data_IF_425956127750
#
_entry.id   IF_425956127750
#
_cell.length_a   1.000
_cell.length_b   1.000
_cell.length_c   1.000
_cell.angle_alpha   90.00
_cell.angle_beta   90.00
_cell.angle_gamma   90.00
#
_symmetry.space_group_name_H-M   'P 1'
#
loop_
_entity.id
_entity.type
_entity.pdbx_description
1 polymer ?
#
# COMPACT_ATOMS: atom_id res chain seq x y z
N UNK A 1 7.64 -20.87 -9.81
CA UNK A 1 6.52 -20.50 -10.28
C UNK A 1 5.38 -21.01 -9.55
N UNK A 2 4.25 -20.65 -8.89
CA UNK A 2 3.49 -21.06 -8.83
C UNK A 2 1.93 -21.84 -9.79
N UNK A 3 1.97 -23.32 -9.96
CA UNK A 3 1.19 -23.80 -11.00
C UNK A 3 -0.66 -23.48 -9.66
N UNK A 4 -1.22 -22.75 -10.57
CA UNK A 4 -2.73 -22.79 -10.46
C UNK A 4 -3.37 -23.89 -10.51
N UNK A 5 -4.18 -24.83 -10.05
CA UNK A 5 -5.53 -25.75 -10.03
C UNK A 5 -6.55 -24.75 -9.51
N UNK A 6 -7.72 -25.84 -10.15
CA UNK A 6 -9.34 -25.47 -10.01
C UNK A 6 -9.76 -25.50 -8.83
N UNK A 7 -10.34 -24.41 -8.75
CA UNK A 7 -10.56 -23.74 -7.44
C UNK A 7 -10.01 -22.95 -6.58
N UNK A 8 -8.45 -22.24 -7.36
CA UNK A 8 -7.83 -21.11 -7.35
C UNK A 8 -8.36 -20.07 -7.55
N UNK A 9 -7.59 -18.78 -7.17
CA UNK A 9 -8.01 -16.97 -7.24
C UNK A 9 -6.54 -16.91 -7.27
N UNK A 10 -6.18 -15.91 -8.52
CA UNK A 10 -5.13 -14.96 -8.60
C UNK A 10 -5.36 -14.08 -9.04
N UNK A 11 -4.50 -12.28 -8.96
CA UNK A 11 -4.84 -11.55 -9.26
C UNK A 11 -5.45 -10.44 -7.72
N UNK A 12 -5.74 -11.08 -6.89
CA UNK A 12 -5.49 -10.53 -5.59
C UNK A 12 -5.07 -9.15 -5.10
N UNK A 13 -3.85 -9.18 -6.10
CA UNK A 13 -2.94 -7.77 -5.71
C UNK A 13 -3.35 -6.69 -6.52
N UNK A 14 -4.21 -7.00 -7.65
CA UNK A 14 -4.93 -6.08 -8.24
C UNK A 14 -5.96 -5.10 -7.61
N UNK A 15 -6.44 -5.51 -6.44
CA UNK A 15 -6.63 -4.75 -5.25
C UNK A 15 -6.03 -3.99 -4.35
N UNK A 16 -4.82 -4.12 -4.64
CA UNK A 16 -3.65 -3.00 -4.41
C UNK A 16 -3.72 -1.13 -4.63
N UNK A 17 -3.97 -0.20 -4.51
CA UNK A 17 -4.01 0.72 -5.42
C UNK A 17 -2.52 0.91 -6.05
N UNK A 18 -1.08 0.57 -5.02
CA UNK A 18 0.02 0.95 -5.20
C UNK A 18 0.58 0.36 -6.31
N UNK A 19 0.69 0.59 -7.59
CA UNK A 19 1.06 -0.57 -8.95
C UNK A 19 2.68 -0.92 -7.95
N UNK A 20 3.33 -0.31 -7.68
CA UNK A 20 4.61 -1.07 -6.92
C UNK A 20 4.54 -2.10 -5.87
N UNK A 21 3.10 -2.31 -5.26
CA UNK A 21 3.28 -3.55 -4.73
C UNK A 21 2.57 -4.85 -5.27
N UNK A 22 1.99 -4.22 -6.74
CA UNK A 22 1.79 -5.44 -7.45
C UNK A 22 2.87 -6.29 -8.27
N UNK A 23 2.52 -7.72 -8.47
CA UNK A 23 3.06 -8.31 -9.18
C UNK A 23 2.81 -8.06 -10.65
N UNK A 24 4.34 -8.65 -11.08
CA UNK A 24 5.04 -7.76 -12.47
C UNK A 24 4.78 -9.30 -13.22
N UNK A 25 4.12 -10.00 -12.80
CA UNK A 25 4.28 -11.63 -13.54
C UNK A 25 2.96 -11.49 -13.48
N UNK A 26 2.62 -12.95 -14.88
CA UNK A 26 1.56 -12.83 -15.69
C UNK A 26 1.40 -14.25 -15.82
N UNK A 27 -0.05 -14.66 -15.59
CA UNK A 27 -0.47 -15.98 -15.43
C UNK A 27 -0.61 -16.60 -16.60
N UNK A 28 -0.30 -17.91 -17.24
CA UNK A 28 -0.18 -18.29 -18.68
C UNK A 28 -1.11 -19.05 -18.35
N UNK A 29 -1.45 -19.77 -19.36
CA UNK A 29 -2.79 -21.38 -19.32
C UNK A 29 -2.15 -22.45 -20.08
N UNK A 30 -1.92 -23.04 -19.25
CA UNK A 30 -1.22 -24.31 -19.79
C UNK A 30 -1.95 -25.02 -20.35
N UNK A 31 -3.51 -24.92 -19.98
CA UNK A 31 -4.68 -26.06 -20.61
C UNK A 31 -5.50 -24.97 -20.75
N UNK A 32 -6.90 -25.89 -21.32
CA UNK A 32 -7.88 -25.13 -21.94
C UNK A 32 -8.72 -25.05 -20.36
N UNK A 33 -8.99 -23.60 -20.29
CA UNK A 33 -9.51 -23.40 -18.97
C UNK A 33 -10.51 -22.74 -18.78
N UNK A 34 -11.58 -22.50 -17.87
CA UNK A 34 -12.77 -21.94 -17.77
C UNK A 34 -12.28 -20.82 -16.20
N UNK A 35 -12.87 -19.63 -16.70
CA UNK A 35 -12.40 -18.69 -15.87
C UNK A 35 -13.39 -17.83 -15.33
N UNK A 36 -14.07 -17.35 -13.92
CA UNK A 36 -14.28 -16.42 -13.34
C UNK A 36 -13.77 -15.09 -13.72
N UNK A 37 -13.81 -13.66 -14.08
CA UNK A 37 -13.17 -12.59 -13.88
C UNK A 37 -14.40 -11.89 -13.39
N UNK A 38 -14.03 -10.74 -12.27
CA UNK A 38 -14.46 -9.78 -12.18
C UNK A 38 -13.68 -8.55 -12.08
N UNK A 39 -14.44 -7.71 -12.75
CA UNK A 39 -13.40 -6.12 -13.36
C UNK A 39 -13.46 -5.79 -11.44
N UNK A 40 -12.39 -5.17 -10.97
CA UNK A 40 -12.54 -4.07 -10.05
C UNK A 40 -13.60 -3.15 -9.76
N UNK A 41 -13.51 -2.65 -10.56
CA UNK A 41 -15.30 -1.52 -10.03
C UNK A 41 -16.64 -2.51 -9.76
N UNK A 42 -16.63 -3.60 -10.08
CA UNK A 42 -17.84 -4.16 -10.18
C UNK A 42 -17.64 -4.95 -8.56
N UNK A 43 -16.72 -5.39 -8.30
CA UNK A 43 -16.21 -5.68 -6.98
C UNK A 43 -16.50 -4.88 -6.09
N UNK A 44 -15.60 -3.41 -6.00
CA UNK A 44 -16.01 -2.27 -5.76
C UNK A 44 -18.01 -2.22 -5.60
N UNK A 45 -18.14 -2.13 -6.42
CA UNK A 45 -19.74 -2.09 -6.35
C UNK A 45 -20.43 -3.18 -5.71
N UNK A 46 -20.05 -3.82 -5.71
CA UNK A 46 -20.34 -5.13 -4.98
C UNK A 46 -20.42 -5.08 -3.21
N UNK A 47 -19.21 -4.54 -3.19
CA UNK A 47 -18.61 -4.75 -1.92
C UNK A 47 -19.79 -3.64 -0.81
N UNK A 48 -20.13 -2.33 -1.32
CA UNK A 48 -21.09 -1.20 -0.87
C UNK A 48 -22.27 -2.29 -0.65
N UNK A 49 -22.79 -3.28 -1.00
CA UNK A 49 -24.22 -4.10 -0.68
C UNK A 49 -23.69 -5.15 0.42
N UNK A 50 -22.79 -5.22 0.43
CA UNK A 50 -21.99 -6.41 1.51
C UNK A 50 -21.06 -5.86 2.52
N UNK A 51 -21.30 -4.88 3.53
CA UNK A 51 -20.13 -4.37 4.78
C UNK A 51 -19.56 -5.08 5.21
N UNK A 52 -20.02 -6.13 5.55
CA UNK A 52 -19.37 -6.82 6.17
C UNK A 52 -18.00 -7.92 5.84
N UNK A 53 -18.37 -8.11 3.90
CA UNK A 53 -17.58 -8.81 3.38
C UNK A 53 -16.38 -7.52 3.16
N UNK A 54 -16.61 -6.21 3.10
CA UNK A 54 -15.87 -5.65 2.82
C UNK A 54 -14.82 -5.25 3.49
N UNK A 55 -15.38 -5.13 4.69
CA UNK A 55 -14.22 -5.41 5.94
C UNK A 55 -13.15 -6.08 5.98
N UNK A 56 -13.61 -7.62 5.77
CA UNK A 56 -13.24 -8.27 5.65
C UNK A 56 -11.75 -8.86 4.20
N UNK A 57 -12.27 -7.87 3.02
CA UNK A 57 -11.14 -7.67 2.04
C UNK A 57 -10.30 -7.04 2.09
N UNK A 58 -10.69 -6.12 2.87
CA UNK A 58 -10.04 -4.14 3.35
C UNK A 58 -8.79 -4.91 4.07
N UNK A 59 -9.07 -5.65 5.21
CA UNK A 59 -8.55 -5.96 6.05
C UNK A 59 -7.12 -7.41 5.22
N UNK A 60 -7.95 -8.43 4.50
CA UNK A 60 -6.74 -8.62 3.74
C UNK A 60 -5.78 -7.86 2.65
N UNK A 61 -6.68 -7.11 2.06
CA UNK A 61 -5.99 -6.43 1.11
C UNK A 61 -4.56 -5.08 1.87
N UNK A 62 -5.10 -4.99 3.22
CA UNK A 62 -3.77 -4.33 3.90
C UNK A 62 -2.63 -5.18 4.33
N UNK A 63 -3.17 -6.10 4.91
CA UNK A 63 -1.82 -7.34 5.90
C UNK A 63 -1.02 -7.63 4.35
N UNK A 64 -1.64 -8.03 2.97
CA UNK A 64 -1.08 -8.25 1.82
C UNK A 64 -0.42 -7.46 1.14
N UNK A 65 -1.03 -6.01 1.13
CA UNK A 65 0.08 -4.45 1.38
C UNK A 65 1.27 -4.39 2.15
N UNK A 66 1.22 -4.61 3.64
CA UNK A 66 1.96 -4.52 4.68
C UNK A 66 3.18 -5.61 4.09
N UNK A 67 2.97 -6.84 4.09
CA UNK A 67 3.64 -8.08 3.54
C UNK A 67 4.51 -7.57 2.60
N UNK A 68 4.10 -7.23 1.48
CA UNK A 68 4.89 -6.90 0.20
C UNK A 68 6.00 -5.60 0.30
N UNK A 69 5.79 -4.88 1.33
CA UNK A 69 6.40 -3.80 1.26
C UNK A 69 7.40 -4.26 2.30
N UNK A 70 7.67 -4.62 3.67
CA UNK A 70 8.30 -5.65 4.34
C UNK A 70 9.35 -6.40 3.41
N UNK A 71 8.91 -7.19 2.29
CA UNK A 71 9.86 -7.92 1.47
C UNK A 71 10.43 -7.40 0.72
N UNK A 72 9.89 -6.31 0.49
CA UNK A 72 10.32 -5.06 -1.06
C UNK A 72 11.49 -4.31 0.05
N UNK A 73 10.94 -4.04 1.27
CA UNK A 73 12.42 -3.56 2.09
C UNK A 73 13.67 -4.55 2.49
N UNK A 74 13.00 -5.50 2.82
CA UNK A 74 14.51 -6.35 3.40
C UNK A 74 14.98 -6.40 1.82
N UNK A 75 14.46 -6.96 0.89
CA UNK A 75 15.36 -6.78 -0.84
C UNK A 75 15.93 -5.52 -0.88
N UNK A 76 15.44 -4.50 -0.81
CA UNK A 76 16.01 -3.40 -0.72
C UNK A 76 17.75 -3.34 -0.22
N UNK A 77 17.79 -3.63 1.23
CA UNK A 77 18.68 -3.90 2.24
C UNK A 77 19.50 -4.67 1.90
N UNK A 78 18.97 -5.79 1.61
CA UNK A 78 20.04 -7.34 1.20
C UNK A 78 21.15 -6.37 0.08
N UNK A 79 20.25 -5.89 -1.24
CA UNK A 79 20.54 -5.50 -2.15
C UNK A 79 22.04 -4.61 -1.63
N UNK A 80 21.90 -3.41 -1.07
CA UNK A 80 22.32 -2.39 -0.43
C UNK A 80 24.15 -3.04 -0.01
N UNK A 81 23.39 -4.11 0.90
CA UNK A 81 24.45 -4.94 1.72
C UNK A 81 25.75 -5.71 0.47
N UNK A 82 24.82 -6.72 -0.23
CA UNK A 82 25.70 -6.90 -1.61
C UNK A 82 26.51 -6.01 -2.38
N UNK A 83 25.61 -4.66 -2.91
CA UNK A 83 26.51 -3.63 -3.28
C UNK A 83 27.97 -3.11 -2.56
N UNK A 84 27.41 -3.09 -1.53
CA UNK A 84 29.07 -2.61 0.05
C UNK A 84 30.17 -3.74 -0.40
N UNK A 85 29.90 -4.70 -0.20
CA UNK A 85 30.51 -6.33 0.10
C UNK A 85 31.17 -6.04 -1.24
N UNK A 86 30.42 -5.98 -2.43
CA UNK A 86 31.81 -6.11 -3.85
C UNK A 86 32.51 -4.81 -4.05
N UNK A 87 32.04 -3.36 -3.60
CA UNK A 87 33.07 -2.48 -3.95
C UNK A 87 34.08 -2.75 -2.39
N UNK A 88 34.10 -3.19 -1.69
CA UNK A 88 34.97 -3.41 -1.11
C UNK A 88 36.43 -4.62 -1.62
N UNK A 89 35.30 -5.69 -1.97
CA UNK A 89 36.18 -6.88 -2.38
C UNK A 89 36.96 -6.05 -3.59
N UNK A 90 36.37 -5.55 -4.69
CA UNK A 90 37.03 -4.12 -5.84
C UNK A 90 38.30 -3.40 -4.85
N UNK A 91 38.29 -2.76 -4.13
CA UNK A 91 38.73 -1.75 -3.53
C UNK A 91 40.20 -2.98 -3.06
N UNK A 92 40.13 -4.29 -2.34
CA UNK A 92 41.09 -4.92 -1.70
C UNK A 92 41.84 -5.66 -2.74
N UNK A 93 40.83 -5.96 -3.95
CA UNK A 93 41.55 -6.50 -5.21
C UNK A 93 42.55 -5.50 -6.02
N UNK A 94 42.32 -4.34 -5.97
CA UNK A 94 42.78 -3.47 -6.41
C UNK A 94 43.96 -2.61 -5.54
N UNK A 95 44.37 -2.48 -4.22
CA UNK A 95 45.36 -2.99 -3.62
C UNK A 95 45.87 -3.81 -3.69
N UNK A 96 46.08 -4.70 -3.95
CA UNK A 96 46.96 -5.91 -4.32
C UNK A 96 47.54 -5.70 -5.37
N UNK A 97 47.35 -5.33 -6.21
CA UNK A 97 47.47 -5.35 -7.92
C UNK A 97 48.32 -4.30 -7.87
N UNK A 98 48.17 -2.91 -7.27
CA UNK A 98 48.52 -1.79 -7.01
C UNK A 98 50.33 -2.08 -6.35
N UNK A 99 50.01 -2.92 -5.10
CA UNK A 99 50.98 -3.30 -4.56
C UNK A 99 51.79 -4.01 -4.81
N UNK A 100 53.21 -3.86 -4.92
CA UNK A 100 54.29 -4.02 -4.79
C UNK A 100 54.71 -5.52 -4.76
N UNK A 101 55.91 -5.49 -6.04
CA UNK A 101 56.61 -6.43 -6.51
C UNK A 101 57.53 -6.16 -5.44
N UNK A 102 57.81 -6.13 -3.78
CA UNK A 102 58.58 -6.00 -2.96
C UNK A 102 58.65 -7.33 -2.25
N UNK A 103 59.77 -8.37 -2.84
CA UNK A 103 60.46 -9.47 -2.40
C UNK A 103 60.56 -9.38 -0.73
N UNK A 104 59.76 -10.45 -0.66
CA UNK A 104 60.12 -11.31 0.71
C UNK A 104 59.81 -12.08 0.62
N UNK A 105 61.53 -13.33 0.48
CA UNK A 105 62.00 -14.41 0.34
C UNK A 105 61.28 -14.92 1.90
N UNK A 106 60.14 -15.59 1.97
CA UNK A 106 59.44 -16.34 3.06
C UNK A 106 59.28 -17.84 2.64
N UNK A 107 59.79 -19.13 2.56
CA UNK A 107 59.98 -20.26 2.20
C UNK A 107 59.18 -21.50 3.43
N UNK A 108 57.39 -21.33 3.05
CA UNK A 108 55.92 -22.22 3.32
C UNK A 108 55.60 -22.15 2.65
N UNK A 109 55.74 -23.99 2.17
CA UNK A 109 54.37 -24.53 1.41
C UNK A 109 53.35 -24.27 2.73
N UNK A 110 52.15 -23.98 1.91
CA UNK A 110 50.80 -24.53 2.24
C UNK A 110 49.96 -24.76 1.18
N UNK A 111 49.98 -26.27 0.84
CA UNK A 111 49.09 -26.60 -0.47
C UNK A 111 47.95 -27.12 0.13
N UNK A 112 47.05 -25.59 -0.21
CA UNK A 112 45.99 -25.47 -0.36
C UNK A 112 44.99 -24.25 -1.32
N UNK A 113 44.90 -25.05 -2.93
CA UNK A 113 44.66 -24.40 -3.90
C UNK A 113 43.32 -24.12 -4.03
N UNK A 114 42.66 -22.89 -3.67
CA UNK A 114 41.65 -22.32 -4.46
C UNK A 114 41.73 -21.96 -5.45
N UNK A 115 41.07 -22.76 -6.71
CA UNK A 115 41.37 -22.83 -8.56
C UNK A 115 40.22 -21.08 -8.26
N UNK A 116 40.95 -20.07 -8.51
CA UNK A 116 40.01 -18.68 -9.15
C UNK A 116 39.58 -18.11 -8.06
N UNK A 117 39.95 -17.29 -7.70
CA UNK A 117 39.38 -15.78 -6.80
C UNK A 117 38.48 -15.30 -7.60
N UNK A 118 38.22 -15.74 -9.39
CA UNK A 118 37.24 -15.38 -10.76
C UNK A 118 35.75 -16.17 -10.06
N UNK A 119 36.24 -17.60 -9.76
CA UNK A 119 34.80 -18.26 -9.69
C UNK A 119 34.51 -18.02 -8.52
N UNK A 120 35.20 -17.58 -7.59
CA UNK A 120 34.74 -17.17 -6.29
C UNK A 120 34.11 -16.42 -6.39
N UNK A 121 33.71 -15.19 -6.91
CA UNK A 121 32.77 -14.60 -7.27
C UNK A 121 32.13 -14.45 -8.46
N UNK A 122 31.80 -15.17 -9.08
CA UNK A 122 31.27 -16.12 -9.71
C UNK A 122 30.06 -16.62 -9.38
N UNK A 123 30.84 -17.46 -8.09
CA UNK A 123 29.67 -18.63 -7.75
C UNK A 123 29.06 -17.53 -6.38
N UNK A 124 29.30 -16.16 -6.07
CA UNK A 124 28.28 -15.10 -5.21
C UNK A 124 27.79 -14.70 -6.19
N UNK A 125 28.06 -14.39 -7.44
CA UNK A 125 27.37 -13.34 -8.27
C UNK A 125 25.96 -14.28 -8.25
N UNK A 126 26.05 -15.88 -8.85
CA UNK A 126 24.84 -16.92 -9.00
C UNK A 126 24.66 -17.19 -7.86
N UNK A 127 24.91 -16.98 -6.94
CA UNK A 127 24.42 -17.57 -5.27
C UNK A 127 23.70 -16.20 -4.82
N UNK A 128 23.69 -14.92 -4.96
CA UNK A 128 22.95 -13.45 -5.26
C UNK A 128 21.67 -13.68 -5.98
N UNK A 129 21.73 -13.93 -7.45
CA UNK A 129 20.79 -14.22 -8.60
C UNK A 129 19.58 -15.87 -7.74
N UNK A 130 20.31 -16.63 -7.47
CA UNK A 130 19.68 -17.90 -6.95
C UNK A 130 19.34 -17.67 -5.29
N UNK A 131 19.88 -16.61 -4.28
CA UNK A 131 18.76 -16.72 -3.25
C UNK A 131 17.98 -15.64 -3.75
N UNK A 132 17.99 -14.83 -4.37
CA UNK A 132 16.83 -13.54 -4.79
C UNK A 132 15.49 -14.61 -5.76
N UNK A 133 15.91 -15.70 -6.32
CA UNK A 133 14.56 -16.47 -6.87
C UNK A 133 14.18 -17.49 -5.23
N UNK A 134 15.16 -18.35 -5.57
CA UNK A 134 14.66 -19.12 -4.20
C UNK A 134 14.42 -18.57 -2.57
N UNK A 135 14.59 -17.45 -1.93
CA UNK A 135 13.88 -16.83 -1.04
C UNK A 135 12.47 -16.31 -1.26
N UNK A 136 12.64 -16.05 -2.83
CA UNK A 136 10.66 -15.40 -3.01
C UNK A 136 10.44 -16.42 -3.42
N UNK A 137 10.47 -17.72 -3.81
CA UNK A 137 9.83 -18.82 -4.03
C UNK A 137 9.62 -19.65 -2.68
N UNK A 138 10.67 -19.55 -1.44
CA UNK A 138 10.31 -19.78 -0.19
C UNK A 138 9.40 -19.32 0.51
N UNK A 139 9.52 -17.72 0.79
CA UNK A 139 8.74 -17.29 1.40
C UNK A 139 7.26 -16.95 0.71
N UNK A 140 7.04 -17.51 -0.62
CA UNK A 140 5.62 -17.41 -0.73
C UNK A 140 5.27 -18.76 -1.16
N UNK A 141 5.86 -19.98 -0.88
CA UNK A 141 5.45 -21.07 -0.79
C UNK A 141 4.92 -22.03 0.61
N UNK A 142 5.34 -20.79 1.22
CA UNK A 142 5.48 -21.85 2.98
C UNK A 142 3.95 -20.87 3.33
N UNK A 143 3.21 -19.97 2.80
CA UNK A 143 1.77 -19.30 3.53
C UNK A 143 0.94 -18.84 2.38
N UNK A 144 0.32 -19.52 1.72
CA UNK A 144 -0.35 -20.04 0.93
C UNK A 144 -1.61 -21.08 1.34
N UNK A 145 -1.69 -21.77 2.05
CA UNK A 145 -2.26 -22.51 3.35
C UNK A 145 -3.54 -22.09 3.64
N UNK A 146 -3.88 -20.84 2.94
CA UNK A 146 -5.03 -20.05 3.34
C UNK A 146 -6.22 -21.72 3.63
N UNK A 147 -6.39 -22.56 4.40
CA UNK A 147 -7.90 -22.86 4.63
C UNK A 147 -9.00 -22.29 4.25
N UNK A 148 -9.52 -22.50 3.22
CA UNK A 148 -10.73 -22.52 2.95
C UNK A 148 -11.11 -24.38 3.26
N UNK A 149 -12.22 -24.70 4.01
CA UNK A 149 -12.04 -25.71 5.04
C UNK A 149 -12.30 -27.31 3.67
N UNK A 150 -11.64 -27.53 3.24
CA UNK A 150 -11.75 -29.01 3.03
C UNK A 150 -11.18 -30.21 3.82
N UNK A 151 -12.27 -30.78 4.85
CA UNK A 151 -12.16 -32.31 5.45
C UNK A 151 -11.31 -32.63 4.11
N UNK A 152 -9.65 -32.88 4.42
CA UNK A 152 -9.40 -33.75 3.36
C UNK A 152 -8.24 -34.73 3.88
N UNK A 153 -7.59 -35.85 5.14
CA UNK A 153 -6.30 -35.93 5.47
C UNK A 153 -5.70 -36.90 4.46
N UNK A 154 -4.63 -36.26 4.40
CA UNK A 154 -3.73 -36.86 3.81
C UNK A 154 -1.93 -36.97 4.71
N UNK A 155 -2.06 -37.80 5.18
CA UNK A 155 -0.57 -37.95 6.10
C UNK A 155 0.38 -38.57 5.71
N UNK A 156 1.24 -36.99 5.62
CA UNK A 156 2.58 -38.26 4.76
C UNK A 156 3.22 -38.58 5.81
N UNK A 157 3.69 -39.59 5.98
CA UNK A 157 4.80 -40.19 6.81
C UNK A 157 6.13 -40.26 6.43
N UNK A 158 6.61 -38.89 6.86
CA UNK A 158 8.36 -38.86 7.23
C UNK A 158 9.21 -39.47 8.03
N UNK A 159 10.16 -40.58 7.76
CA UNK A 159 11.23 -41.19 8.24
C UNK A 159 12.10 -39.96 9.42
N UNK A 160 11.74 -40.07 10.65
CA UNK A 160 12.66 -39.27 11.42
C UNK A 160 14.21 -39.28 11.57
N UNK A 161 14.73 -38.60 10.47
CA UNK A 161 16.62 -38.55 10.44
C UNK A 161 16.51 -36.75 11.49
N UNK A 162 17.61 -36.79 12.18
CA UNK A 162 17.74 -36.00 13.09
C UNK A 162 18.07 -34.54 12.74
N UNK A 163 17.21 -33.49 12.93
CA UNK A 163 17.47 -32.56 12.33
C UNK A 163 18.48 -31.49 13.34
N UNK A 164 19.67 -31.18 12.74
CA UNK A 164 20.62 -30.57 13.47
C UNK A 164 19.65 -29.51 14.18
N UNK A 165 20.10 -28.99 15.75
CA UNK A 165 19.63 -28.51 17.11
C UNK A 165 19.56 -26.51 16.25
N UNK A 166 20.37 -26.45 15.57
CA UNK A 166 20.22 -25.44 14.85
C UNK A 166 19.14 -25.02 13.94
N UNK A 167 18.71 -26.04 13.23
CA UNK A 167 17.21 -25.81 12.58
C UNK A 167 16.16 -25.58 13.45
N UNK A 168 16.22 -26.71 14.52
CA UNK A 168 15.30 -26.60 15.37
C UNK A 168 14.97 -24.47 16.05
N UNK A 169 16.24 -24.06 16.74
CA UNK A 169 16.71 -23.21 17.20
C UNK A 169 16.16 -21.42 15.99
N UNK A 170 16.56 -21.86 14.65
CA UNK A 170 16.24 -21.29 13.86
C UNK A 170 14.39 -21.33 13.38
N UNK A 171 14.05 -22.03 13.73
CA UNK A 171 12.26 -22.09 13.38
C UNK A 171 11.52 -21.98 14.65
N UNK A 172 12.02 -21.90 15.66
CA UNK A 172 11.64 -21.69 16.77
C UNK A 172 11.53 -19.96 17.10
N UNK A 173 12.97 -19.56 16.17
CA UNK A 173 13.26 -17.79 16.43
C UNK A 173 11.90 -17.27 15.23
N UNK A 174 11.99 -18.13 14.36
CA UNK A 174 11.49 -17.60 13.08
C UNK A 174 9.37 -17.56 13.61
N UNK A 175 9.14 -18.67 14.38
CA UNK A 175 7.54 -18.85 14.85
C UNK A 175 7.82 -17.31 16.10
N UNK A 176 8.42 -17.27 16.99
CA UNK A 176 8.53 -16.53 17.72
C UNK A 176 8.49 -14.45 17.86
N UNK A 177 9.04 -14.24 16.21
CA UNK A 177 8.57 -13.34 15.52
C UNK A 177 7.94 -13.05 14.66
N UNK A 178 7.30 -14.12 14.47
CA UNK A 178 5.89 -13.95 13.31
C UNK A 178 4.57 -13.90 14.51
N UNK A 179 4.20 -14.57 15.42
CA UNK A 179 3.61 -14.03 16.56
C UNK A 179 4.16 -12.74 17.10
N UNK A 180 5.07 -12.05 17.27
CA UNK A 180 5.42 -10.87 17.75
C UNK A 180 5.12 -9.49 16.42
N UNK A 181 4.94 -10.45 15.15
CA UNK A 181 4.80 -9.55 14.29
C UNK A 181 3.11 -9.55 13.85
N UNK A 182 2.64 -10.59 14.14
CA UNK A 182 0.97 -10.72 13.98
C UNK A 182 0.30 -10.05 15.64
N UNK A 183 0.90 -10.07 16.46
CA UNK A 183 0.50 -9.21 17.26
C UNK A 183 0.61 -7.31 17.39
N UNK A 184 1.71 -7.13 16.74
CA UNK A 184 1.90 -5.18 16.63
C UNK A 184 0.68 -5.23 15.24
N UNK A 185 0.57 -6.46 14.41
CA UNK A 185 -0.35 -5.85 13.43
C UNK A 185 -1.88 -5.97 13.62
N UNK A 186 -2.20 -7.23 14.66
CA UNK A 186 -3.51 -6.89 15.36
C UNK A 186 -3.61 -5.76 16.28
N UNK A 187 -2.92 -4.84 16.82
CA UNK A 187 -2.79 -3.49 17.97
C UNK A 187 -2.85 -2.49 16.61
N UNK A 188 -2.34 -2.37 15.37
CA UNK A 188 -2.33 -1.62 14.48
C UNK A 188 -3.45 -1.83 13.64
N UNK A 189 -4.08 -2.87 13.57
CA UNK A 189 -5.42 -3.17 13.03
C UNK A 189 -6.82 -2.39 13.58
N UNK A 190 -6.66 -2.56 15.23
CA UNK A 190 -7.70 -2.36 16.13
C UNK A 190 -7.82 -0.85 16.11
N UNK A 191 -6.36 -0.14 16.24
CA UNK A 191 -5.91 1.63 16.14
C UNK A 191 -6.30 2.34 15.09
N UNK A 192 -6.38 1.64 13.87
CA UNK A 192 -6.96 2.02 12.70
C UNK A 192 -8.53 1.56 13.04
N UNK A 193 -8.89 0.86 12.95
CA UNK A 193 -10.40 0.20 13.44
C UNK A 193 -11.27 1.58 14.42
N UNK A 194 -10.38 1.90 15.17
CA UNK A 194 -10.91 3.47 16.48
C UNK A 194 -11.04 4.40 15.76
N UNK A 195 -9.96 4.76 14.95
CA UNK A 195 -9.71 6.02 14.18
C UNK A 195 -10.99 6.18 13.48
N UNK A 196 -11.16 5.28 12.44
CA UNK A 196 -12.17 5.46 11.55
C UNK A 196 -13.64 5.30 12.42
N UNK A 197 -13.86 4.84 13.40
CA UNK A 197 -14.86 4.50 14.51
C UNK A 197 -15.12 6.24 14.72
N UNK A 198 -13.84 6.81 15.02
CA UNK A 198 -14.22 7.94 15.10
C UNK A 198 -14.36 9.64 13.91
N UNK A 199 -14.00 8.94 12.81
CA UNK A 199 -14.13 9.66 11.45
C UNK A 199 -15.44 8.93 11.25
N UNK A 200 -16.29 8.06 11.47
CA UNK A 200 -18.01 7.74 10.83
C UNK A 200 -18.58 8.47 11.88
N UNK A 201 -18.00 8.93 12.97
CA UNK A 201 -19.13 9.71 14.00
C UNK A 201 -18.92 11.13 13.71
N UNK A 202 -18.09 11.99 13.29
CA UNK A 202 -17.66 12.80 12.57
C UNK A 202 -18.49 13.17 11.60
N UNK A 203 -18.49 12.48 10.31
CA UNK A 203 -19.16 12.64 9.56
C UNK A 203 -20.75 12.74 9.46
N UNK A 204 -21.17 11.58 10.34
CA UNK A 204 -22.76 11.94 10.92
C UNK A 204 -22.73 13.30 11.83
N UNK A 205 -22.02 13.49 12.12
CA UNK A 205 -22.35 15.05 13.09
C UNK A 205 -22.23 15.78 11.71
N UNK A 206 -21.28 15.99 10.84
CA UNK A 206 -21.80 16.98 9.59
C UNK A 206 -22.79 16.33 8.72
N UNK A 207 -23.37 15.30 8.80
CA UNK A 207 -24.70 15.12 8.02
C UNK A 207 -26.26 15.50 8.28
N UNK A 208 -25.86 15.54 10.20
CA UNK A 208 -27.11 16.59 11.14
C UNK A 208 -26.72 17.93 10.56
N UNK A 209 -25.88 18.39 10.64
CA UNK A 209 -25.53 19.97 10.62
C UNK A 209 -25.97 20.12 8.94
N UNK A 210 -25.98 19.44 7.99
CA UNK A 210 -26.33 19.65 6.39
C UNK A 210 -27.69 19.62 6.69
N UNK A 211 -28.47 18.78 7.53
CA UNK A 211 -29.59 18.63 7.47
C UNK A 211 -30.26 20.01 8.41
N UNK A 212 -30.10 20.24 8.99
CA UNK A 212 -30.32 21.63 9.94
C UNK A 212 -29.91 22.71 8.80
N UNK A 213 -29.21 22.92 8.48
CA UNK A 213 -28.72 24.03 7.91
C UNK A 213 -30.06 23.95 6.57
N UNK A 214 -30.31 23.10 5.72
CA UNK A 214 -31.03 22.86 4.64
C UNK A 214 -32.55 23.41 5.56
N UNK A 215 -33.08 23.07 6.51
CA UNK A 215 -33.90 23.17 7.25
C UNK A 215 -34.21 24.64 7.74
N UNK A 216 -33.36 25.54 7.79
CA UNK A 216 -33.10 26.71 8.77
C UNK A 216 -33.33 27.82 7.11
N UNK A 217 -32.41 27.18 6.04
CA UNK A 217 -32.44 28.06 4.70
C UNK A 217 -33.93 27.89 4.41
N UNK A 218 -34.73 26.58 4.16
CA UNK A 218 -35.99 26.42 3.78
C UNK A 218 -37.22 27.07 4.94
N UNK A 219 -37.03 27.47 6.18
CA UNK A 219 -37.62 28.17 7.05
C UNK A 219 -37.55 29.75 6.58
N UNK A 220 -36.18 30.75 5.71
CA UNK A 220 -35.86 31.61 5.65
C UNK A 220 -36.53 31.72 4.30
N UNK A 221 -37.00 31.05 3.53
CA UNK A 221 -37.69 31.21 2.07
C UNK A 221 -38.93 31.07 2.67
N UNK A 222 -39.31 30.56 3.39
CA UNK A 222 -41.41 30.53 3.79
C UNK A 222 -41.29 31.89 4.56
N UNK A 223 -40.22 32.11 5.08
CA UNK A 223 -40.88 34.11 5.80
C UNK A 223 -40.65 34.57 4.89
N UNK A 224 -39.58 35.02 3.95
CA UNK A 224 -39.73 35.78 2.87
C UNK A 224 -40.61 35.78 1.50
N UNK A 225 -41.55 34.16 1.58
CA UNK A 225 -42.69 34.45 0.88
C UNK A 225 -43.74 34.91 1.70
N UNK A 226 -43.85 35.32 3.39
CA UNK A 226 -45.06 35.70 3.53
C UNK A 226 -44.80 37.05 4.34
N UNK A 227 -43.75 37.80 3.78
CA UNK A 227 -43.36 38.96 3.74
C UNK A 227 -43.45 39.89 2.58
N UNK A 228 -43.67 39.16 1.49
CA UNK A 228 -44.45 39.47 0.05
C UNK A 228 -45.53 40.49 0.62
N UNK A 229 -45.82 41.78 0.35
CA UNK A 229 -46.77 42.54 0.46
C UNK A 229 -48.17 42.54 -0.19
N UNK A 230 -49.10 41.83 0.29
CA UNK A 230 -50.35 41.91 -0.32
C UNK A 230 -50.63 42.98 -0.76
N UNK A 231 -50.79 42.78 -2.62
CA UNK A 231 -50.89 43.96 -3.21
C UNK A 231 -52.18 44.54 -3.03
N UNK A 232 -52.28 45.54 -1.99
CA UNK A 232 -52.64 47.00 -1.91
C UNK A 232 -52.44 47.53 -3.10
N UNK A 233 -52.54 47.84 -3.70
CA UNK A 233 -52.75 48.55 -5.09
C UNK A 233 -51.49 49.77 -4.49
N UNK A 234 -50.96 50.64 -5.01
CA UNK A 234 -49.79 51.56 -4.70
C UNK A 234 -50.49 52.76 -4.99
N UNK A 235 -51.32 53.97 -3.82
CA UNK A 235 -52.38 54.62 -4.02
C UNK A 235 -51.09 55.48 -5.11
N UNK A 236 -51.45 56.65 -5.92
CA UNK A 236 -50.49 57.45 -6.94
C UNK A 236 -49.88 58.00 -6.32
N UNK A 237 -49.88 58.57 -4.80
CA UNK A 237 -48.71 59.33 -4.21
C UNK A 237 -47.40 58.61 -3.74
N UNK A 238 -47.04 57.02 -3.20
CA UNK A 238 -46.36 56.52 -3.38
C UNK A 238 -45.14 56.34 -4.60
N UNK A 239 -45.66 56.54 -5.41
CA UNK A 239 -45.46 56.17 -6.75
C UNK A 239 -43.73 57.42 -7.18
N UNK A 240 -43.81 58.46 -6.89
CA UNK A 240 -42.95 59.19 -6.51
C UNK A 240 -41.87 59.15 -5.98
N UNK A 241 -42.04 58.51 -4.55
CA UNK A 241 -40.80 58.68 -3.31
C UNK A 241 -40.00 57.75 -4.08
N UNK A 242 -40.43 56.57 -4.70
CA UNK A 242 -39.58 55.41 -4.66
C UNK A 242 -38.61 55.67 -6.03
N UNK A 243 -39.31 56.82 -6.99
CA UNK A 243 -38.42 57.46 -8.22
C UNK A 243 -37.13 58.00 -7.28
N UNK A 244 -37.16 58.75 -6.71
CA UNK A 244 -36.09 59.45 -5.95
C UNK A 244 -34.84 58.91 -4.99
N UNK A 245 -35.26 57.38 -4.84
CA UNK A 245 -34.71 56.93 -4.13
C UNK A 245 -33.61 56.09 -5.08
N UNK A 246 -34.34 55.52 -6.36
CA UNK A 246 -33.44 54.86 -7.24
C UNK A 246 -32.70 55.73 -7.91
N UNK A 247 -32.27 56.87 -7.84
CA UNK A 247 -31.90 57.95 -8.31
C UNK A 247 -30.36 57.96 -7.41
N UNK A 248 -30.49 58.20 -6.10
CA UNK A 248 -29.43 58.22 -5.55
C UNK A 248 -28.35 56.91 -4.66
N UNK A 249 -28.87 55.93 -5.40
CA UNK A 249 -27.82 54.47 -5.46
C UNK A 249 -27.10 54.32 -6.77
N UNK A 250 -27.17 55.27 -8.02
CA UNK A 250 -26.68 54.87 -9.14
C UNK A 250 -25.53 55.82 -8.95
N UNK A 251 -24.99 56.14 -8.17
CA UNK A 251 -23.78 57.14 -8.40
C UNK A 251 -22.55 56.60 -7.95
N UNK A 252 -22.54 55.77 -7.11
CA UNK A 252 -21.52 54.35 -6.34
C UNK A 252 -20.61 53.31 -7.33
N UNK A 253 -20.52 54.04 -8.78
CA UNK A 253 -19.55 53.86 -9.49
C UNK A 253 -18.01 53.80 -9.10
N UNK A 254 -17.57 52.78 -7.92
CA UNK A 254 -16.55 53.50 -7.75
C UNK A 254 -15.40 52.53 -7.17
N UNK A 255 -15.43 51.08 -7.28
CA UNK A 255 -13.78 50.55 -7.68
C UNK A 255 -13.91 48.93 -8.04
N UNK A 256 -13.65 48.72 -9.10
CA UNK A 256 -13.25 47.30 -9.13
C UNK A 256 -12.27 47.05 -8.42
N UNK A 257 -12.13 46.05 -7.63
CA UNK A 257 -10.73 45.42 -7.07
C UNK A 257 -10.75 43.92 -8.02
N UNK A 258 -10.05 43.88 -8.54
CA UNK A 258 -9.45 42.71 -9.57
C UNK A 258 -9.02 41.30 -8.64
N UNK A 259 -9.66 40.19 -9.25
CA UNK A 259 -9.22 39.19 -8.30
C UNK A 259 -8.12 38.58 -8.96
N UNK A 260 -6.85 38.70 -7.70
CA UNK A 260 -5.45 38.44 -7.93
C UNK A 260 -5.61 36.95 -7.70
N UNK A 261 -5.18 36.33 -8.87
CA UNK A 261 -4.86 34.71 -8.75
C UNK A 261 -4.20 34.49 -7.25
N UNK A 262 -4.78 33.74 -6.26
CA UNK A 262 -4.42 32.87 -5.14
C UNK A 262 -3.62 31.86 -6.01
N UNK A 263 -2.52 31.78 -6.30
CA UNK A 263 -1.65 30.79 -6.74
C UNK A 263 -1.35 30.24 -5.44
N UNK A 264 -2.42 28.29 -5.46
CA UNK A 264 -1.99 27.80 -4.32
C UNK A 264 -0.67 27.12 -4.39
N UNK A 265 0.35 27.18 -3.50
CA UNK A 265 1.34 26.69 -3.68
C UNK A 265 1.28 25.56 -2.48
N UNK A 266 1.55 24.17 -3.30
CA UNK A 266 1.56 22.87 -2.69
C UNK A 266 3.02 22.66 -1.97
N UNK A 267 3.45 22.42 -1.04
CA UNK A 267 4.94 22.12 -0.73
C UNK A 267 5.05 20.71 -1.43
N UNK A 268 6.15 20.53 -1.90
CA UNK A 268 7.09 19.14 -2.50
C UNK A 268 7.69 18.54 -1.42
N UNK A 269 7.00 17.01 -1.66
CA UNK A 269 7.77 16.48 -0.82
C UNK A 269 8.89 16.21 -1.67
N UNK A 270 10.09 16.20 -0.46
CA UNK A 270 11.73 15.97 -0.80
C UNK A 270 11.62 14.34 -0.86
N UNK A 271 12.08 13.69 -2.03
CA UNK A 271 12.20 12.22 -1.69
C UNK A 271 13.86 11.99 -1.01
#
# INVERSE_FOLDING_TARGET
>A
GHMLSSGRVWGDDLLLHSAHLRLGHAARALHFLEVYMVDGNDLDNSLKSFPMTAKIVRRRTIRWAVRREFVRKANELIKLRTYATVASAERKSALLSAGQEGSIADEGEIEGNPSSLSEALEQVSLAGSAADNALQGELMQRNDVYYLGGSGGGRIIGTPGGRSTEVQNLQKMTSDLNDGIEEKTARICGEVDRQNLVLEHHSAQLDSLTIMVKALLEGQRQLSHQLEPSSTSPTRAEADVSQIALRTLATDDGKQRSPQSAKARFPAFRL
#
